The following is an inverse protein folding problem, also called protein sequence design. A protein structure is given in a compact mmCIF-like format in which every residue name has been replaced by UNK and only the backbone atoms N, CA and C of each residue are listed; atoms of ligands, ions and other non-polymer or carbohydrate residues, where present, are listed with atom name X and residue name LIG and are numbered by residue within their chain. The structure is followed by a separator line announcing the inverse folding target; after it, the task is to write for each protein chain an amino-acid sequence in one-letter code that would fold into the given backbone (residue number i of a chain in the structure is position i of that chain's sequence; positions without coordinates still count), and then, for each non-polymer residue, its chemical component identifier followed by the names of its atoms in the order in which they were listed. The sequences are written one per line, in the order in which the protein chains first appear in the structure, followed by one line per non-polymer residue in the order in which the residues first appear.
data_IF_134186098704
#
_entry.id   IF_134186098704
#
_cell.length_a   1.000
_cell.length_b   1.000
_cell.length_c   1.000
_cell.angle_alpha   90.00
_cell.angle_beta   90.00
_cell.angle_gamma   90.00
#
_symmetry.space_group_name_H-M   'P 1'
#
loop_
_entity.id
_entity.type
_entity.pdbx_description
1 polymer ?
#
# COMPACT_ATOMS: atom_id res chain seq x y z
N UNK A 1 -20.91 55.67 -32.91
CA UNK A 1 -20.91 56.63 -31.89
C UNK A 1 -22.59 56.86 -30.88
N UNK A 2 -21.91 56.85 -29.45
CA UNK A 2 -23.39 57.32 -29.17
C UNK A 2 -23.60 58.82 -28.88
N UNK A 3 -24.79 58.99 -28.57
CA UNK A 3 -25.23 60.22 -29.40
C UNK A 3 -24.76 61.40 -27.84
N UNK A 4 -24.71 62.21 -27.73
CA UNK A 4 -24.06 63.20 -26.37
C UNK A 4 -24.92 63.19 -25.50
N UNK A 5 -26.30 62.78 -26.30
CA UNK A 5 -27.43 62.62 -24.85
C UNK A 5 -27.71 61.49 -24.42
N UNK A 6 -27.36 60.16 -24.95
CA UNK A 6 -26.78 58.68 -24.86
C UNK A 6 -25.61 58.76 -23.40
N UNK A 7 -24.98 59.79 -23.65
CA UNK A 7 -23.60 59.64 -22.85
C UNK A 7 -23.65 60.17 -21.62
N UNK A 8 -24.85 61.49 -21.94
CA UNK A 8 -25.02 62.18 -20.50
C UNK A 8 -25.71 61.46 -19.54
N UNK A 9 -27.17 60.94 -20.40
CA UNK A 9 -27.94 60.13 -19.47
C UNK A 9 -27.19 58.77 -18.86
N UNK A 10 -26.14 58.37 -19.70
CA UNK A 10 -24.82 56.86 -19.05
C UNK A 10 -24.53 57.57 -17.71
N UNK A 11 -23.91 58.81 -17.74
CA UNK A 11 -23.26 59.74 -16.73
C UNK A 11 -24.61 59.80 -15.64
N UNK A 12 -25.39 60.18 -15.83
CA UNK A 12 -26.60 60.69 -14.69
C UNK A 12 -26.90 59.41 -14.43
N UNK A 13 -27.34 58.23 -14.91
CA UNK A 13 -27.76 57.03 -14.13
C UNK A 13 -26.20 56.08 -13.26
N UNK A 14 -25.24 56.86 -13.70
CA UNK A 14 -23.66 56.26 -12.67
C UNK A 14 -23.59 57.13 -11.78
N UNK A 15 -23.81 58.35 -11.94
CA UNK A 15 -23.97 58.52 -10.51
C UNK A 15 -25.19 58.73 -9.64
N UNK A 16 -26.47 58.45 -9.99
CA UNK A 16 -27.43 57.78 -9.31
C UNK A 16 -27.19 56.42 -8.64
N UNK A 17 -26.54 55.78 -9.57
CA UNK A 17 -26.00 54.34 -8.87
C UNK A 17 -25.01 54.19 -7.93
N UNK A 18 -24.41 55.43 -8.09
CA UNK A 18 -23.31 55.44 -7.02
C UNK A 18 -23.64 56.30 -5.37
N UNK A 19 -24.66 57.02 -5.89
CA UNK A 19 -25.46 57.71 -4.84
C UNK A 19 -26.17 56.35 -3.81
N UNK A 20 -27.11 55.41 -4.34
CA UNK A 20 -27.83 54.60 -4.07
C UNK A 20 -26.66 53.26 -3.32
N UNK A 21 -25.92 53.33 -3.96
CA UNK A 21 -24.68 52.71 -2.82
C UNK A 21 -24.15 53.18 -1.93
N UNK A 22 -24.21 54.54 -1.89
CA UNK A 22 -23.41 55.21 -0.66
C UNK A 22 -24.69 54.84 0.16
N UNK A 23 -25.51 55.10 0.26
CA UNK A 23 -26.69 55.44 1.14
C UNK A 23 -27.17 54.05 1.63
N UNK A 24 -26.60 53.03 0.54
CA UNK A 24 -27.01 51.29 1.65
C UNK A 24 -25.60 51.12 1.99
N UNK A 25 -24.52 51.60 2.01
CA UNK A 25 -23.06 51.54 3.35
C UNK A 25 -23.44 52.14 4.36
N UNK A 26 -23.93 53.49 3.58
CA UNK A 26 -24.23 54.48 5.38
C UNK A 26 -25.34 53.54 5.94
N UNK A 27 -26.36 52.80 5.87
CA UNK A 27 -27.83 52.40 6.54
C UNK A 27 -27.08 51.23 7.22
N UNK A 28 -25.70 50.24 6.46
CA UNK A 28 -25.53 49.17 6.91
C UNK A 28 -24.49 49.87 8.22
N UNK A 29 -23.82 50.36 8.08
CA UNK A 29 -23.21 50.81 9.39
C UNK A 29 -24.00 51.93 10.53
N UNK A 30 -25.13 52.45 10.46
CA UNK A 30 -26.04 53.43 11.50
C UNK A 30 -27.05 52.75 12.06
N UNK A 31 -27.91 51.59 11.24
CA UNK A 31 -28.82 50.84 11.56
C UNK A 31 -28.63 49.81 11.86
N UNK A 32 -29.27 49.90 13.65
CA UNK A 32 -28.77 48.47 14.64
C UNK A 32 -28.85 47.36 14.08
N UNK A 33 -30.22 47.28 13.63
CA UNK A 33 -30.11 45.74 13.37
C UNK A 33 -29.21 44.86 12.41
N UNK A 34 -29.06 45.82 11.04
CA UNK A 34 -27.83 45.48 10.24
C UNK A 34 -26.75 45.70 10.80
N UNK A 35 -26.49 46.27 11.62
CA UNK A 35 -24.84 46.26 12.15
C UNK A 35 -24.63 45.36 13.38
N UNK A 36 -26.01 44.98 14.08
CA UNK A 36 -25.63 43.20 14.53
C UNK A 36 -25.69 42.33 14.06
N UNK A 37 -26.49 42.01 12.62
CA UNK A 37 -26.27 40.95 11.89
C UNK A 37 -24.98 41.05 11.31
N UNK A 38 -24.28 42.25 10.85
CA UNK A 38 -23.07 41.97 10.33
C UNK A 38 -22.27 41.62 11.09
N UNK A 39 -21.96 42.06 12.55
CA UNK A 39 -21.26 41.75 13.51
C UNK A 39 -21.63 40.38 13.63
N UNK A 40 -22.64 39.51 13.80
CA UNK A 40 -22.95 37.76 13.92
C UNK A 40 -22.07 37.00 12.73
N UNK A 41 -22.63 37.90 11.35
CA UNK A 41 -21.48 37.69 10.40
C UNK A 41 -19.54 37.62 10.61
N UNK A 42 -19.16 38.52 10.91
CA UNK A 42 -17.99 38.92 11.47
C UNK A 42 -17.87 37.44 12.38
N UNK A 43 -18.46 37.17 13.66
CA UNK A 43 -18.11 36.52 14.20
C UNK A 43 -18.01 35.11 14.22
N UNK A 44 -19.00 34.65 13.20
CA UNK A 44 -19.41 33.67 12.73
C UNK A 44 -17.86 33.36 11.57
N UNK A 45 -17.50 34.24 10.99
CA UNK A 45 -15.60 33.84 9.49
C UNK A 45 -15.32 33.97 10.76
N UNK A 46 -14.85 34.42 11.76
CA UNK A 46 -13.92 34.02 12.83
C UNK A 46 -13.65 32.50 13.43
N UNK A 47 -15.27 32.07 13.84
CA UNK A 47 -15.29 30.68 14.26
C UNK A 47 -15.18 29.81 13.38
N UNK A 48 -15.41 29.72 11.78
CA UNK A 48 -15.12 29.28 10.65
C UNK A 48 -13.37 29.24 10.89
N UNK A 49 -13.10 30.16 10.65
CA UNK A 49 -11.39 30.24 10.15
C UNK A 49 -10.64 29.24 11.13
N UNK A 50 -11.40 29.57 12.21
CA UNK A 50 -10.87 28.77 13.80
C UNK A 50 -11.17 27.19 13.59
N UNK A 51 -11.95 26.83 13.14
CA UNK A 51 -12.55 25.46 12.44
C UNK A 51 -11.43 24.61 11.64
N UNK A 52 -11.68 25.53 10.40
CA UNK A 52 -10.61 25.11 9.55
C UNK A 52 -9.39 24.57 9.86
N UNK A 53 -8.40 26.22 10.74
CA UNK A 53 -7.33 25.42 11.08
C UNK A 53 -7.21 23.98 11.69
N UNK A 54 -8.08 23.97 12.73
CA UNK A 54 -7.93 22.95 13.81
C UNK A 54 -8.22 21.52 12.41
N UNK A 55 -9.26 21.56 11.36
CA UNK A 55 -8.93 20.83 10.70
C UNK A 55 -8.21 20.57 10.12
N UNK A 56 -7.21 21.26 9.91
CA UNK A 56 -5.85 20.89 8.95
C UNK A 56 -4.94 20.46 9.57
N UNK A 57 -4.52 20.77 11.18
CA UNK A 57 -4.13 19.86 11.91
C UNK A 57 -4.86 18.67 11.85
N UNK A 58 -5.88 18.12 12.20
CA UNK A 58 -6.31 16.79 12.08
C UNK A 58 -6.12 16.02 11.00
N UNK A 59 -6.12 16.67 9.59
CA UNK A 59 -5.48 16.67 8.35
C UNK A 59 -4.19 15.94 8.42
N UNK A 60 -3.48 16.50 8.93
CA UNK A 60 -2.01 16.56 9.10
C UNK A 60 -1.71 15.37 9.41
N UNK A 61 -2.37 15.10 11.01
CA UNK A 61 -1.90 14.12 11.75
C UNK A 61 -2.43 12.79 11.37
N UNK A 62 -3.82 12.60 10.76
CA UNK A 62 -4.45 11.84 10.20
C UNK A 62 -3.46 10.90 8.76
N UNK A 63 -2.55 12.02 7.83
CA UNK A 63 -1.34 11.38 7.02
C UNK A 63 -0.41 11.24 7.59
N UNK A 64 0.21 11.71 8.90
CA UNK A 64 1.32 10.94 9.66
C UNK A 64 0.81 9.60 9.93
N UNK A 65 0.37 9.64 10.58
CA UNK A 65 -0.62 7.99 10.98
C UNK A 65 -0.41 7.07 10.67
N UNK A 66 -1.27 7.59 9.22
CA UNK A 66 -1.35 6.46 7.82
C UNK A 66 -0.15 6.61 6.74
N UNK A 67 0.62 7.32 6.94
CA UNK A 67 2.15 6.39 6.76
C UNK A 67 2.89 5.37 7.34
N UNK A 68 2.82 5.71 8.46
CA UNK A 68 3.64 5.21 9.55
C UNK A 68 2.60 3.59 9.41
N UNK A 69 1.82 3.44 9.81
CA UNK A 69 1.11 2.11 9.58
C UNK A 69 0.90 1.56 8.41
N UNK A 70 1.11 2.17 7.58
CA UNK A 70 1.56 1.43 6.05
C UNK A 70 2.85 0.88 6.10
N UNK A 71 4.46 1.99 6.92
CA UNK A 71 5.37 0.97 7.03
C UNK A 71 5.35 0.37 8.08
N UNK A 72 4.26 0.23 9.14
CA UNK A 72 4.43 -0.54 10.01
C UNK A 72 3.89 -1.86 8.94
N UNK A 73 2.81 -1.77 8.65
CA UNK A 73 2.65 -3.48 7.73
C UNK A 73 3.19 -3.68 6.48
N UNK A 74 4.17 -2.62 5.94
CA UNK A 74 5.00 -2.75 4.87
C UNK A 74 6.39 -4.01 5.21
N UNK A 75 6.82 -3.82 7.20
CA UNK A 75 7.58 -4.40 8.10
C UNK A 75 7.26 -5.64 8.34
N UNK A 76 6.32 -5.91 8.55
CA UNK A 76 5.63 -6.81 8.85
C UNK A 76 5.69 -7.64 7.79
N UNK A 77 5.16 -7.98 6.58
CA UNK A 77 4.97 -8.53 5.18
C UNK A 77 6.49 -8.52 5.49
N UNK A 78 7.49 -7.95 5.03
CA UNK A 78 8.66 -8.09 4.79
C UNK A 78 9.20 -9.28 6.22
N UNK A 79 9.00 -9.21 7.23
CA UNK A 79 9.73 -10.00 8.04
C UNK A 79 8.46 -11.42 7.72
N UNK A 80 8.01 -11.67 7.58
CA UNK A 80 6.75 -12.90 7.41
C UNK A 80 7.49 -13.75 6.10
N UNK A 81 7.93 -12.90 4.84
CA UNK A 81 8.53 -12.97 3.85
C UNK A 81 9.73 -13.74 4.10
N UNK A 82 10.42 -13.10 5.18
CA UNK A 82 11.63 -13.57 5.61
C UNK A 82 12.07 -14.80 6.16
N UNK A 83 10.77 -15.26 6.74
CA UNK A 83 10.83 -16.13 7.61
C UNK A 83 10.69 -17.57 6.64
N UNK A 84 9.78 -17.55 6.11
CA UNK A 84 8.96 -17.99 4.78
C UNK A 84 10.20 -18.90 4.09
N UNK A 85 11.18 -17.55 3.60
CA UNK A 85 12.65 -17.50 2.90
C UNK A 85 13.83 -18.43 3.77
N UNK A 86 13.91 -18.57 5.10
CA UNK A 86 14.93 -19.35 5.86
C UNK A 86 14.08 -20.50 5.98
N UNK A 87 12.79 -20.66 6.20
CA UNK A 87 12.09 -22.43 6.31
C UNK A 87 12.58 -23.23 5.25
N UNK A 88 12.55 -22.38 3.95
CA UNK A 88 12.41 -22.90 2.32
C UNK A 88 13.89 -23.29 2.48
N UNK A 89 14.91 -22.05 3.03
CA UNK A 89 15.80 -22.65 2.70
C UNK A 89 16.71 -23.95 4.21
N UNK A 90 16.14 -23.67 4.90
CA UNK A 90 16.09 -25.25 5.89
C UNK A 90 15.94 -26.28 5.22
N UNK A 91 14.26 -26.37 4.12
CA UNK A 91 14.40 -27.56 3.55
C UNK A 91 15.12 -27.69 2.49
N UNK A 92 15.55 -26.94 1.94
CA UNK A 92 16.89 -27.36 0.69
C UNK A 92 18.10 -27.70 1.17
N UNK A 93 18.67 -27.03 2.39
CA UNK A 93 19.73 -27.95 3.26
C UNK A 93 19.66 -29.35 3.48
N UNK A 94 18.68 -29.64 4.36
CA UNK A 94 18.08 -31.11 4.80
C UNK A 94 17.90 -31.70 3.83
N UNK A 95 17.09 -31.80 2.32
CA UNK A 95 17.48 -32.18 1.21
C UNK A 95 18.48 -32.60 0.30
N UNK A 96 19.56 -31.21 0.34
CA UNK A 96 21.02 -31.59 -0.18
C UNK A 96 21.61 -32.31 0.86
N UNK A 97 21.74 -32.13 1.95
CA UNK A 97 22.50 -32.73 3.20
C UNK A 97 22.05 -34.68 3.05
N UNK A 98 21.01 -34.43 2.82
CA UNK A 98 20.85 -36.16 2.39
C UNK A 98 20.99 -36.80 1.33
N UNK A 99 20.99 -35.84 0.01
CA UNK A 99 21.39 -35.94 -1.18
C UNK A 99 22.89 -36.38 -1.38
N UNK A 100 23.63 -35.72 -0.51
CA UNK A 100 24.85 -35.61 -0.39
C UNK A 100 25.64 -36.61 0.54
N UNK A 101 24.95 -36.93 1.59
CA UNK A 101 25.38 -38.25 2.62
C UNK A 101 25.54 -39.68 2.12
N UNK A 102 27.42 -40.13 2.09
CA UNK A 102 27.35 -41.81 1.68
C UNK A 102 25.99 -42.29 2.22
N UNK A 103 25.44 -43.05 1.08
CA UNK A 103 24.40 -44.45 0.65
C UNK A 103 24.82 -45.60 2.17
N UNK A 104 26.39 -46.25 2.53
CA UNK A 104 26.32 -46.65 4.08
C UNK A 104 26.06 -46.23 5.33
N UNK A 105 25.66 -44.32 5.34
CA UNK A 105 25.53 -44.31 6.74
C UNK A 105 24.12 -43.58 6.32
N UNK A 106 23.53 -43.58 5.64
CA UNK A 106 21.89 -43.79 5.85
C UNK A 106 21.24 -44.75 6.07
N UNK A 107 19.90 -44.36 7.19
CA UNK A 107 18.99 -45.15 7.50
C UNK A 107 18.06 -45.17 7.19
N UNK A 108 16.90 -45.73 6.94
CA UNK A 108 15.90 -46.63 6.09
C UNK A 108 15.07 -45.14 5.77
N UNK A 109 14.72 -44.44 6.49
CA UNK A 109 13.76 -43.10 6.54
C UNK A 109 14.69 -42.32 5.24
N UNK A 110 16.11 -41.80 5.94
CA UNK A 110 17.17 -41.21 4.53
C UNK A 110 16.96 -41.68 3.15
N UNK A 111 16.95 -43.12 3.26
CA UNK A 111 16.97 -43.99 2.12
C UNK A 111 15.88 -43.95 1.41
N UNK A 112 14.85 -44.02 1.63
CA UNK A 112 13.46 -43.59 1.71
C UNK A 112 13.51 -41.97 0.27
N UNK A 113 13.82 -41.19 1.11
CA UNK A 113 13.84 -39.99 0.67
C UNK A 113 14.90 -39.60 -0.30
N UNK A 114 15.98 -40.29 -0.03
CA UNK A 114 16.76 -40.11 -1.68
C UNK A 114 16.49 -40.68 -2.22
N UNK A 115 15.61 -42.09 -2.14
CA UNK A 115 15.71 -42.30 -3.62
C UNK A 115 14.10 -41.10 -4.05
N UNK A 116 13.24 -41.15 -3.70
CA UNK A 116 12.10 -40.00 -3.67
C UNK A 116 13.09 -38.50 -4.87
N UNK A 117 14.21 -38.19 -3.55
CA UNK A 117 14.63 -36.71 -4.50
C UNK A 117 15.20 -37.17 -5.87
N UNK A 118 15.31 -38.43 -5.92
CA UNK A 118 16.69 -38.95 -7.19
C UNK A 118 15.12 -39.04 -8.43
N UNK A 119 14.03 -39.93 -8.34
CA UNK A 119 13.18 -39.38 -9.03
C UNK A 119 12.06 -38.43 -9.06
N UNK A 120 12.18 -37.71 -7.79
CA UNK A 120 11.71 -36.15 -8.66
C UNK A 120 12.30 -35.23 -9.65
N UNK A 121 14.26 -36.15 -9.62
CA UNK A 121 14.66 -35.16 -10.44
C UNK A 121 14.47 -34.82 -12.23
N UNK A 122 14.67 -33.92 -12.66
CA UNK A 122 14.34 -34.06 -14.26
C UNK A 122 15.26 -33.27 -14.86
N UNK A 123 15.26 -33.01 -16.46
CA UNK A 123 16.80 -32.71 -17.06
C UNK A 123 17.14 -30.76 -16.88
N UNK A 124 15.53 -30.59 -16.75
CA UNK A 124 15.58 -29.45 -16.19
C UNK A 124 15.71 -28.87 -15.08
N UNK A 125 16.23 -29.54 -13.74
CA UNK A 125 16.62 -29.27 -12.73
C UNK A 125 17.76 -29.70 -12.07
N UNK A 126 18.33 -30.45 -13.43
CA UNK A 126 19.96 -31.19 -13.34
C UNK A 126 21.01 -30.02 -13.23
N UNK A 127 21.76 -29.89 -12.15
CA UNK A 127 22.56 -29.10 -11.76
C UNK A 127 22.04 -27.56 -10.87
N UNK A 128 20.64 -27.42 -10.86
CA UNK A 128 19.82 -26.44 -10.28
C UNK A 128 19.64 -26.99 -8.46
N UNK A 129 19.71 -26.49 -7.35
CA UNK A 129 18.96 -26.75 -6.29
C UNK A 129 17.25 -26.19 -6.71
N UNK A 130 16.44 -27.72 -5.94
CA UNK A 130 15.12 -27.24 -6.09
C UNK A 130 14.22 -28.23 -4.96
N UNK A 131 13.23 -27.38 -4.21
CA UNK A 131 12.26 -28.10 -3.55
C UNK A 131 11.23 -28.61 -4.10
N UNK A 132 10.19 -29.32 -3.61
CA UNK A 132 8.82 -29.77 -3.72
C UNK A 132 7.93 -29.24 -2.40
N UNK A 133 6.52 -29.48 -2.42
CA UNK A 133 5.38 -29.25 -1.57
C UNK A 133 5.78 -30.60 -0.72
N UNK A 134 6.01 -31.75 -0.93
CA UNK A 134 7.11 -32.78 -0.10
C UNK A 134 7.67 -32.11 1.09
N UNK A 135 9.01 -31.61 0.48
CA UNK A 135 9.84 -31.59 1.05
C UNK A 135 9.63 -30.11 2.46
N UNK A 136 8.61 -29.15 1.96
CA UNK A 136 8.40 -28.38 2.77
C UNK A 136 7.35 -29.05 3.89
N UNK A 137 6.40 -29.87 3.86
CA UNK A 137 5.96 -30.61 4.84
C UNK A 137 6.75 -31.42 5.54
N UNK A 138 8.02 -32.25 4.86
CA UNK A 138 8.66 -33.03 5.72
C UNK A 138 9.92 -32.13 6.14
N UNK A 139 10.69 -31.01 6.22
CA UNK A 139 11.41 -30.71 6.87
C UNK A 139 11.16 -29.17 7.35
N UNK A 140 9.75 -28.67 7.34
CA UNK A 140 9.46 -27.10 7.82
C UNK A 140 8.26 -27.19 8.60
N UNK A 141 7.97 -26.69 9.13
CA UNK A 141 6.64 -26.27 10.18
C UNK A 141 5.93 -25.39 9.00
N UNK A 142 6.53 -24.68 7.92
CA UNK A 142 5.47 -23.93 6.79
C UNK A 142 3.56 -24.77 6.62
N UNK A 143 2.64 -24.19 6.63
CA UNK A 143 1.52 -24.81 5.95
C UNK A 143 1.61 -24.22 4.66
N UNK A 144 1.58 -25.55 3.89
CA UNK A 144 1.08 -25.36 2.15
C UNK A 144 -0.54 -24.93 2.09
N UNK A 145 -0.78 -23.84 2.55
CA UNK A 145 -1.84 -23.60 2.18
C UNK A 145 -1.88 -22.23 0.56
N UNK A 146 -3.13 -21.85 0.58
CA UNK A 146 -3.24 -19.83 0.21
C UNK A 146 -2.05 -18.98 0.46
N UNK A 147 -1.92 -18.84 1.65
CA UNK A 147 -0.64 -17.73 1.82
C UNK A 147 0.15 -17.92 1.22
N UNK A 148 1.13 -19.70 1.52
CA UNK A 148 2.02 -20.03 1.36
C UNK A 148 2.15 -19.45 -0.73
N UNK A 149 1.45 -20.31 -0.98
CA UNK A 149 1.43 -19.84 -2.41
C UNK A 149 1.46 -18.19 -2.56
N UNK A 150 0.63 -17.68 -2.52
CA UNK A 150 0.71 -16.12 -2.11
C UNK A 150 2.17 -15.49 -2.30
N UNK A 151 2.71 -15.80 -1.01
CA UNK A 151 4.39 -15.61 -0.85
C UNK A 151 5.61 -16.46 -2.03
N UNK A 152 5.27 -17.66 -2.11
CA UNK A 152 5.91 -18.08 -3.49
C UNK A 152 5.65 -17.54 -4.29
N UNK A 153 4.14 -16.78 -5.13
CA UNK A 153 4.41 -15.63 -6.66
C UNK A 153 5.01 -14.47 -6.02
N UNK A 154 5.11 -13.85 -4.87
CA UNK A 154 6.31 -12.57 -4.19
C UNK A 154 7.38 -12.94 -4.45
N UNK A 155 7.97 -14.24 -4.15
CA UNK A 155 9.35 -14.81 -4.61
C UNK A 155 9.72 -14.61 -5.83
N UNK A 156 8.91 -14.86 -6.90
CA UNK A 156 9.58 -15.36 -7.95
C UNK A 156 8.96 -13.87 -8.53
N UNK A 157 8.30 -13.25 -8.42
CA UNK A 157 8.63 -11.56 -8.54
C UNK A 157 9.54 -11.31 -8.71
N UNK A 158 10.17 -11.52 -7.27
CA UNK A 158 11.48 -11.00 -6.79
C UNK A 158 12.47 -12.12 -7.42
N UNK A 159 12.47 -12.64 -8.52
CA UNK A 159 13.43 -13.61 -8.71
C UNK A 159 14.67 -14.28 -7.85
N UNK A 160 13.69 -14.85 -6.96
CA UNK A 160 14.27 -15.83 -5.74
C UNK A 160 14.16 -17.22 -5.76
N UNK A 161 13.24 -17.38 -6.84
CA UNK A 161 12.97 -18.55 -6.65
C UNK A 161 11.99 -18.62 -8.53
N UNK A 162 12.27 -19.88 -9.19
CA UNK A 162 11.30 -20.06 -10.48
C UNK A 162 10.49 -21.25 -10.11
N UNK A 163 9.36 -21.90 -10.88
CA UNK A 163 9.04 -23.10 -11.00
C UNK A 163 8.95 -23.84 -12.45
N UNK A 164 9.73 -25.34 -11.88
CA UNK A 164 9.32 -26.22 -13.18
C UNK A 164 8.68 -27.50 -13.04
N UNK A 165 7.42 -27.55 -13.63
CA UNK A 165 6.39 -28.29 -13.74
C UNK A 165 6.60 -29.23 -14.83
N UNK A 166 6.53 -30.68 -14.55
CA UNK A 166 6.66 -32.17 -15.45
C UNK A 166 5.83 -32.99 -14.57
N UNK A 167 5.56 -34.16 -14.79
CA UNK A 167 4.85 -35.52 -14.12
C UNK A 167 3.96 -35.27 -13.49
N UNK A 168 3.14 -34.07 -13.57
CA UNK A 168 2.49 -33.91 -11.97
C UNK A 168 2.81 -32.71 -11.21
N UNK A 169 3.98 -32.95 -11.12
CA UNK A 169 4.64 -32.61 -9.82
C UNK A 169 4.99 -30.84 -10.18
N UNK A 170 5.14 -30.09 -9.42
CA UNK A 170 5.95 -28.89 -9.64
C UNK A 170 7.10 -28.74 -8.26
N UNK A 171 8.04 -28.33 -9.13
CA UNK A 171 9.51 -27.95 -8.54
C UNK A 171 10.04 -26.22 -8.47
N UNK A 172 9.95 -25.85 -7.16
CA UNK A 172 10.73 -24.48 -6.89
C UNK A 172 11.80 -24.75 -6.79
N UNK A 173 12.40 -23.94 -7.98
CA UNK A 173 14.15 -24.39 -8.05
C UNK A 173 14.51 -22.88 -7.34
N UNK A 174 15.41 -23.12 -6.97
CA UNK A 174 16.40 -21.38 -6.11
C UNK A 174 17.12 -20.92 -7.17
N UNK A 175 17.03 -19.77 -7.16
CA UNK A 175 17.85 -18.92 -8.02
C UNK A 175 18.93 -17.92 -7.09
#
# INVERSE_FOLDING_TARGET
MASDLEQLCSHVNEKIGNIKKTLSLRNCGQEPTLKTILNKIGDEIIVVNELLNKLELEIQYQEQTNSSLKYMKSRLTYCKINEVIKEINKAVISKYKILHQPKKSMNSVARNLYHRFIDEETKDTKGHYFIVEADIKEFTTLKVDKKFHMLLNILRHCRRLSEVRGGGLTRYVIT
#
